data_IF_270161146153
#
_entry.id   IF_270161146153
#
_cell.length_a   1.000
_cell.length_b   1.000
_cell.length_c   1.000
_cell.angle_alpha   90.00
_cell.angle_beta   90.00
_cell.angle_gamma   90.00
#
_symmetry.space_group_name_H-M   'P 1'
#
loop_
_entity.id
_entity.type
_entity.pdbx_description
1 polymer ?
#
# COMPACT_ATOMS: atom_id res chain seq x y z
N UNK A 1 5.73 -0.02 -12.97
CA UNK A 1 6.25 -0.48 -14.49
C UNK A 1 5.10 -1.39 -15.17
N UNK A 2 4.71 -1.30 -16.57
CA UNK A 2 3.90 -2.22 -17.47
C UNK A 2 4.63 -2.75 -17.35
N UNK A 3 6.03 -3.31 -17.00
CA UNK A 3 6.67 -4.43 -18.23
C UNK A 3 6.14 -5.62 -17.43
N UNK A 4 5.40 -6.48 -18.00
CA UNK A 4 5.73 -7.84 -17.22
C UNK A 4 6.85 -8.81 -17.71
N UNK A 5 7.95 -8.50 -17.55
CA UNK A 5 8.92 -9.52 -17.94
C UNK A 5 9.55 -10.07 -17.15
N UNK A 6 9.91 -11.09 -17.11
CA UNK A 6 11.59 -11.57 -16.54
C UNK A 6 12.41 -11.99 -17.29
N UNK A 7 14.17 -11.64 -17.19
CA UNK A 7 14.91 -12.37 -17.75
C UNK A 7 15.27 -14.02 -16.79
N UNK A 8 14.50 -13.86 -15.74
CA UNK A 8 14.88 -15.20 -15.12
C UNK A 8 14.06 -16.48 -15.76
N UNK A 9 15.02 -17.41 -16.13
CA UNK A 9 14.79 -18.89 -16.69
C UNK A 9 14.27 -19.87 -15.60
N UNK A 10 14.71 -20.04 -14.79
CA UNK A 10 14.55 -21.24 -13.74
C UNK A 10 13.49 -22.20 -14.14
N UNK A 11 12.24 -21.45 -14.48
CA UNK A 11 10.73 -21.86 -14.72
C UNK A 11 10.46 -21.68 -16.06
N UNK A 12 10.28 -22.99 -16.40
CA UNK A 12 10.33 -22.88 -18.02
C UNK A 12 9.07 -24.45 -18.24
N UNK A 13 8.74 -24.71 -19.57
CA UNK A 13 7.96 -25.57 -20.36
C UNK A 13 8.36 -26.91 -19.87
N UNK A 14 9.50 -27.21 -19.33
CA UNK A 14 9.58 -28.67 -18.90
C UNK A 14 9.59 -28.69 -17.44
N UNK A 15 9.64 -27.68 -16.69
CA UNK A 15 9.60 -27.78 -15.33
C UNK A 15 8.30 -27.25 -14.55
N UNK A 16 7.46 -26.57 -15.06
CA UNK A 16 6.58 -25.62 -14.55
C UNK A 16 5.55 -26.24 -14.02
N UNK A 17 5.55 -27.49 -13.84
CA UNK A 17 4.13 -28.78 -13.73
C UNK A 17 4.57 -29.17 -12.19
N UNK A 18 5.77 -29.30 -12.39
CA UNK A 18 6.35 -29.49 -10.80
C UNK A 18 6.08 -28.17 -10.13
N UNK A 19 6.09 -27.59 -9.89
CA UNK A 19 5.80 -26.27 -9.24
C UNK A 19 5.09 -26.49 -7.93
N UNK A 20 5.67 -26.60 -6.38
CA UNK A 20 4.52 -26.47 -5.53
C UNK A 20 4.78 -25.33 -4.48
N UNK A 21 3.95 -25.32 -3.67
CA UNK A 21 3.93 -23.66 -2.62
C UNK A 21 4.84 -24.48 -1.98
N UNK A 22 5.89 -23.28 -1.63
CA UNK A 22 7.00 -23.28 -0.79
C UNK A 22 6.67 -23.02 0.88
N UNK A 23 5.47 -22.23 0.57
CA UNK A 23 4.90 -21.38 2.25
C UNK A 23 3.59 -20.76 1.83
N UNK A 24 2.81 -20.64 3.03
CA UNK A 24 1.66 -20.14 3.18
C UNK A 24 1.69 -19.01 4.08
N UNK A 25 1.01 -17.53 3.96
CA UNK A 25 1.16 -16.64 5.04
C UNK A 25 -0.55 -16.16 5.61
N UNK A 26 -1.06 -16.27 6.34
CA UNK A 26 -2.19 -15.17 6.26
C UNK A 26 -1.77 -13.98 6.93
N UNK A 27 -2.90 -12.76 6.22
CA UNK A 27 -2.63 -11.33 6.65
C UNK A 27 -3.26 -11.29 7.99
N UNK A 28 -3.68 -12.18 8.66
CA UNK A 28 -4.39 -11.83 10.04
C UNK A 28 -5.20 -10.40 10.19
N UNK A 29 -5.67 -9.79 9.35
CA UNK A 29 -6.63 -8.63 8.92
C UNK A 29 -7.97 -9.59 9.44
N UNK A 30 -8.50 -8.84 10.64
CA UNK A 30 -9.52 -8.94 11.20
C UNK A 30 -11.31 -8.82 10.43
N UNK A 31 -11.76 -9.81 10.38
CA UNK A 31 -12.97 -9.29 9.38
C UNK A 31 -14.19 -8.06 9.61
N UNK A 32 -13.87 -7.68 10.56
CA UNK A 32 -15.12 -6.26 11.04
C UNK A 32 -13.75 -5.66 11.91
N UNK A 33 -12.98 -4.89 11.29
CA UNK A 33 -12.01 -3.75 11.96
C UNK A 33 -12.61 -3.13 12.81
N UNK A 34 -12.24 -2.51 14.02
CA UNK A 34 -12.64 -1.45 14.63
C UNK A 34 -12.95 0.10 14.04
N UNK A 35 -13.65 0.97 13.42
CA UNK A 35 -13.90 2.01 13.32
C UNK A 35 -14.23 3.37 14.50
N UNK A 36 -13.14 4.61 14.20
CA UNK A 36 -13.19 5.39 15.41
C UNK A 36 -14.46 6.10 14.52
N UNK A 37 -14.85 6.26 13.25
CA UNK A 37 -16.21 6.87 13.03
C UNK A 37 -16.44 6.52 11.47
N UNK A 38 -18.30 6.46 11.53
CA UNK A 38 -18.87 5.92 10.29
C UNK A 38 -19.27 4.70 10.57
N UNK A 39 -19.45 3.50 8.87
CA UNK A 39 -19.59 2.57 9.37
C UNK A 39 -18.66 1.78 8.99
N UNK A 40 -18.00 0.56 9.57
CA UNK A 40 -17.02 0.05 9.90
C UNK A 40 -16.21 -0.78 8.27
N UNK A 41 -15.28 -0.38 8.25
CA UNK A 41 -14.90 -0.84 7.06
C UNK A 41 -14.64 -2.14 7.01
N UNK A 42 -14.64 -3.41 5.45
CA UNK A 42 -14.47 -4.40 5.48
C UNK A 42 -13.17 -4.29 4.88
N UNK A 43 -12.52 -5.48 5.12
CA UNK A 43 -11.19 -5.83 4.13
C UNK A 43 -11.77 -6.16 2.85
N UNK A 44 -10.62 -5.33 1.44
CA UNK A 44 -11.34 -5.49 0.70
C UNK A 44 -10.35 -6.69 -0.22
N UNK A 45 -10.27 -6.91 -1.44
CA UNK A 45 -10.13 -8.05 -2.33
C UNK A 45 -8.50 -8.21 -1.93
N UNK A 46 -7.76 -9.02 -1.85
CA UNK A 46 -6.28 -8.98 -2.13
C UNK A 46 -6.29 -8.86 -3.36
N UNK A 47 -5.49 -7.68 -3.60
CA UNK A 47 -5.40 -7.43 -4.81
C UNK A 47 -3.56 -6.78 -5.13
N UNK A 48 -2.80 -7.10 -4.15
CA UNK A 48 -1.54 -6.33 -3.56
C UNK A 48 -0.79 -7.42 -4.83
N UNK A 49 0.70 -6.59 -5.03
CA UNK A 49 1.61 -7.16 -6.04
C UNK A 49 2.58 -7.13 -4.92
N UNK A 50 3.42 -8.06 -5.01
CA UNK A 50 4.15 -7.70 -3.60
C UNK A 50 5.72 -7.42 -4.44
N UNK A 51 6.16 -6.67 -3.51
CA UNK A 51 7.55 -6.26 -4.03
C UNK A 51 8.50 -7.26 -3.26
N UNK A 52 9.66 -7.54 -4.21
CA UNK A 52 10.67 -8.53 -3.79
C UNK A 52 11.96 -7.25 -3.58
N UNK A 53 12.98 -7.28 -2.52
CA UNK A 53 14.19 -6.79 -2.71
C UNK A 53 14.56 -7.37 -1.45
N UNK A 54 16.07 -7.84 -1.89
CA UNK A 54 17.15 -8.75 -1.31
C UNK A 54 16.22 -9.64 -0.11
N UNK A 55 15.73 -10.77 -0.90
CA UNK A 55 15.02 -11.68 0.11
C UNK A 55 13.62 -11.17 1.05
N UNK A 56 13.49 -9.93 0.52
CA UNK A 56 11.98 -9.69 1.82
C UNK A 56 10.97 -9.30 0.97
N UNK A 57 9.82 -10.12 1.04
CA UNK A 57 8.76 -9.14 0.26
C UNK A 57 7.72 -8.25 1.06
N UNK A 58 7.29 -7.36 0.24
CA UNK A 58 6.94 -5.84 1.35
C UNK A 58 5.40 -5.90 0.49
N UNK A 59 4.87 -6.28 1.22
CA UNK A 59 3.02 -5.75 0.41
C UNK A 59 2.25 -5.06 1.61
N UNK A 60 0.97 -4.62 1.10
CA UNK A 60 -0.11 -4.55 1.68
C UNK A 60 -1.28 -5.51 1.65
N UNK A 61 -2.13 -5.85 3.26
CA UNK A 61 -3.20 -6.35 3.13
C UNK A 61 -4.47 -5.80 2.93
N UNK A 62 -4.97 -6.31 2.44
CA UNK A 62 -6.41 -5.79 2.49
C UNK A 62 -7.26 -4.60 3.65
N UNK A 63 -6.47 -4.65 4.83
CA UNK A 63 -6.55 -3.40 5.59
C UNK A 63 -5.34 -2.33 5.15
N UNK A 64 -4.43 -2.22 4.21
CA UNK A 64 -3.64 -1.19 3.87
C UNK A 64 -2.29 -1.58 5.32
N UNK A 65 -2.31 -2.51 5.88
CA UNK A 65 -1.02 -2.99 7.18
C UNK A 65 -0.14 -3.05 5.80
N UNK A 66 0.91 -2.93 6.32
CA UNK A 66 2.40 -3.03 5.53
C UNK A 66 3.29 -4.22 6.11
N UNK A 67 3.64 -5.03 5.22
CA UNK A 67 3.81 -6.04 5.98
C UNK A 67 5.73 -6.38 5.78
N UNK A 68 6.13 -6.95 5.75
CA UNK A 68 7.78 -7.45 5.59
C UNK A 68 8.13 -8.70 5.71
N UNK A 69 7.71 -9.41 4.65
CA UNK A 69 7.66 -11.07 4.74
C UNK A 69 9.31 -11.45 4.26
N UNK A 70 9.74 -12.29 5.08
CA UNK A 70 11.13 -13.33 4.45
C UNK A 70 11.19 -13.88 3.22
N UNK A 71 11.38 -14.11 2.22
CA UNK A 71 10.95 -14.85 0.91
C UNK A 71 11.03 -16.03 0.83
N UNK A 72 12.23 -16.69 1.76
CA UNK A 72 12.75 -17.94 1.70
C UNK A 72 11.51 -19.38 2.67
N UNK A 73 10.96 -18.24 4.08
CA UNK A 73 10.26 -18.89 4.48
C UNK A 73 8.77 -18.48 5.09
N UNK A 74 8.50 -17.37 4.09
CA UNK A 74 6.84 -16.60 4.66
C UNK A 74 7.37 -15.92 6.21
N UNK A 75 8.20 -16.20 7.09
CA UNK A 75 8.16 -15.63 8.45
C UNK A 75 8.19 -13.96 8.29
N UNK A 76 7.12 -13.47 9.09
CA UNK A 76 6.95 -12.08 8.90
C UNK A 76 7.76 -11.29 9.76
N UNK A 77 8.82 -10.47 9.01
CA UNK A 77 9.99 -9.83 9.60
C UNK A 77 9.53 -8.72 10.39
N UNK A 78 8.62 -8.03 10.09
CA UNK A 78 7.98 -6.69 10.65
C UNK A 78 6.13 -6.46 10.03
N UNK A 79 5.73 -5.25 10.52
CA UNK A 79 4.20 -5.28 10.00
C UNK A 79 4.25 -3.73 10.60
N UNK A 80 3.66 -2.74 9.77
CA UNK A 80 3.18 -1.55 10.18
C UNK A 80 1.82 -1.54 10.06
N UNK A 81 1.01 -0.81 10.92
CA UNK A 81 -0.77 -0.53 11.07
C UNK A 81 -0.83 0.90 10.87
N UNK A 82 -1.25 1.22 9.49
CA UNK A 82 -1.40 2.90 9.24
C UNK A 82 -2.61 3.14 9.95
N UNK A 83 -3.96 1.92 10.56
CA UNK A 83 -5.10 2.63 11.00
C UNK A 83 -6.22 2.75 9.83
N UNK A 84 -5.68 2.67 8.42
CA UNK A 84 -6.54 3.13 7.37
C UNK A 84 -8.40 2.86 7.68
N UNK A 85 -8.59 1.51 8.19
CA UNK A 85 -10.07 1.44 8.55
C UNK A 85 -10.35 2.36 9.57
N UNK A 86 -9.93 2.91 10.52
CA UNK A 86 -10.36 3.59 11.86
C UNK A 86 -11.22 4.43 11.21
N UNK A 87 -11.04 5.53 10.13
CA UNK A 87 -11.59 5.73 9.10
C UNK A 87 -13.19 5.51 9.11
N UNK A 88 -13.10 4.42 9.10
CA UNK A 88 -14.35 3.99 8.26
C UNK A 88 -14.47 3.29 6.70
N UNK A 89 -15.52 2.72 6.36
CA UNK A 89 -15.80 2.24 4.82
C UNK A 89 -15.45 3.91 3.74
N UNK A 90 -14.35 3.73 2.82
CA UNK A 90 -14.48 4.39 1.81
C UNK A 90 -15.69 4.21 0.99
N UNK A 91 -15.69 5.95 0.41
CA UNK A 91 -16.78 5.90 -0.39
C UNK A 91 -16.96 5.82 -2.15
N UNK A 92 -15.78 5.04 -2.38
CA UNK A 92 -15.12 4.93 -3.88
C UNK A 92 -15.70 3.45 -4.19
N UNK A 93 -16.39 2.55 -3.23
CA UNK A 93 -16.82 1.27 -3.99
C UNK A 93 -16.13 0.09 -4.42
N UNK A 94 -14.89 0.47 -3.88
CA UNK A 94 -13.46 -0.09 -3.65
C UNK A 94 -12.90 -1.01 -2.35
N UNK A 95 -13.52 0.29 -1.26
CA UNK A 95 -13.15 -0.30 0.02
C UNK A 95 -11.53 0.04 -0.03
N UNK A 96 -10.63 -0.64 0.90
CA UNK A 96 -9.40 -0.60 1.38
C UNK A 96 -8.35 -1.40 0.13
N UNK A 97 -8.95 -1.79 -0.92
CA UNK A 97 -7.98 -2.19 -1.77
C UNK A 97 -6.83 -1.61 -2.27
N UNK A 98 -5.89 -2.67 -2.05
CA UNK A 98 -4.49 -1.54 -2.61
C UNK A 98 -3.47 -2.58 -3.05
N UNK A 99 -2.92 -2.09 -4.12
CA UNK A 99 -2.24 -3.12 -4.98
C UNK A 99 -1.05 -3.23 -5.00
N UNK A 100 0.13 -2.88 -3.72
CA UNK A 100 1.34 -2.55 -3.58
C UNK A 100 1.42 -1.81 -3.26
N UNK A 101 3.12 -1.70 -2.57
CA UNK A 101 4.14 -0.38 -2.35
C UNK A 101 5.27 0.06 -3.04
N UNK A 102 5.84 1.32 -2.96
CA UNK A 102 7.08 1.45 -3.97
C UNK A 102 8.42 1.47 -2.60
N UNK A 103 9.13 1.48 -3.49
CA UNK A 103 10.81 1.67 -2.53
C UNK A 103 11.48 2.75 -3.29
N UNK A 104 12.33 3.01 -2.71
CA UNK A 104 13.31 3.88 -3.02
C UNK A 104 14.86 3.94 -1.98
N UNK A 105 15.64 4.03 -2.76
CA UNK A 105 17.29 4.27 -1.62
C UNK A 105 18.25 4.74 -2.97
N UNK A 106 18.88 5.37 -1.26
CA UNK A 106 20.09 5.84 -2.11
C UNK A 106 21.28 5.48 -1.72
N UNK A 107 21.38 3.86 -1.89
CA UNK A 107 22.18 2.65 -1.74
C UNK A 107 22.95 2.76 0.14
N UNK A 108 22.60 3.62 0.36
CA UNK A 108 22.82 3.52 2.56
C UNK A 108 21.07 2.59 3.00
N UNK A 109 20.31 3.90 2.77
CA UNK A 109 19.03 3.76 2.94
C UNK A 109 18.12 3.32 2.38
N UNK A 110 17.05 2.80 2.63
CA UNK A 110 15.94 1.91 2.19
C UNK A 110 14.37 2.28 2.29
N UNK A 111 13.62 3.12 1.37
CA UNK A 111 12.39 3.61 2.05
C UNK A 111 11.37 2.69 1.98
N UNK A 112 10.31 2.18 2.44
CA UNK A 112 8.98 1.35 1.22
C UNK A 112 7.75 3.04 1.62
N UNK A 113 6.97 2.87 0.74
CA UNK A 113 6.36 4.00 0.51
C UNK A 113 4.70 3.17 0.37
N UNK A 114 3.64 3.67 1.37
CA UNK A 114 2.22 3.41 0.94
C UNK A 114 1.47 4.71 0.86
N UNK A 115 1.10 4.98 -0.07
CA UNK A 115 -0.72 5.81 -0.21
C UNK A 115 -1.52 5.22 0.72
N UNK A 116 -2.00 5.14 1.74
CA UNK A 116 -2.90 5.08 2.67
C UNK A 116 -4.18 6.20 2.90
N UNK A 117 -5.16 6.23 2.40
CA UNK A 117 -6.56 7.35 2.28
C UNK A 117 -5.79 8.50 2.14
N UNK A 118 -5.64 10.07 2.70
CA UNK A 118 -4.96 10.60 2.37
C UNK A 118 -3.40 10.99 3.24
N UNK A 119 -3.16 9.94 3.35
CA UNK A 119 -1.53 10.24 3.67
C UNK A 119 -0.76 9.34 2.62
N UNK A 120 0.44 9.89 2.50
CA UNK A 120 1.76 9.35 1.72
C UNK A 120 2.49 8.63 3.35
N UNK A 121 2.76 7.76 3.32
CA UNK A 121 3.73 7.31 4.31
C UNK A 121 4.99 6.41 4.00
N UNK A 122 6.37 7.26 4.81
CA UNK A 122 7.58 6.60 4.49
C UNK A 122 8.23 6.01 5.50
N UNK A 123 8.59 4.46 5.46
CA UNK A 123 8.42 3.56 6.32
C UNK A 123 10.27 3.17 5.98
N UNK A 124 11.18 2.84 7.21
CA UNK A 124 12.20 2.43 7.29
C UNK A 124 11.87 0.68 6.85
N UNK A 125 12.61 0.72 5.73
CA UNK A 125 12.48 -1.06 4.38
C UNK A 125 13.50 -1.91 5.98
N UNK A 126 14.09 -1.52 6.65
CA UNK A 126 14.31 -2.86 7.28
C UNK A 126 13.79 -3.10 8.90
N UNK A 127 13.32 -2.16 8.87
CA UNK A 127 12.36 -2.01 10.14
C UNK A 127 10.80 -1.76 10.60
N UNK A 128 10.18 -1.35 9.39
CA UNK A 128 8.68 -0.99 9.19
C UNK A 128 8.40 0.45 10.16
N UNK A 129 9.63 0.96 10.66
CA UNK A 129 9.29 1.87 11.59
C UNK A 129 8.87 3.57 10.08
N UNK A 130 8.32 4.48 10.61
CA UNK A 130 7.96 5.54 9.67
C UNK A 130 9.18 6.66 9.83
N UNK A 131 9.64 7.04 8.90
CA UNK A 131 10.66 7.67 8.77
C UNK A 131 10.32 9.55 9.69
N UNK A 132 10.84 9.98 10.88
CA UNK A 132 10.47 11.00 11.29
C UNK A 132 11.03 11.94 10.72
N UNK A 133 11.99 11.96 9.55
CA UNK A 133 12.73 13.25 8.63
C UNK A 133 11.28 13.50 7.32
N UNK A 134 10.64 12.42 6.93
CA UNK A 134 9.44 12.44 5.92
C UNK A 134 8.51 12.98 6.47
N UNK A 135 8.26 14.30 5.97
CA UNK A 135 7.20 14.71 6.31
C UNK A 135 6.81 15.31 7.66
N UNK A 136 5.31 14.92 8.07
CA UNK A 136 5.29 14.89 9.70
C UNK A 136 5.91 13.49 10.22
N UNK A 137 6.91 13.44 11.18
CA UNK A 137 6.72 12.00 11.60
C UNK A 137 6.52 10.91 10.44
N UNK A 138 6.80 11.05 10.05
CA UNK A 138 7.04 10.00 8.70
C UNK A 138 5.38 10.24 7.36
N UNK A 139 4.83 10.91 7.49
CA UNK A 139 3.88 10.87 6.92
C UNK A 139 3.43 12.62 6.50
N UNK A 140 2.93 12.60 5.04
CA UNK A 140 2.60 13.71 4.07
C UNK A 140 1.06 13.34 4.07
N UNK A 141 0.32 14.84 4.65
CA UNK A 141 -0.89 14.53 4.27
C UNK A 141 -1.41 15.39 3.03
N UNK A 142 -2.37 14.37 1.85
CA UNK A 142 -2.06 14.50 0.33
C UNK A 142 -2.97 15.69 0.07
N UNK A 143 -3.92 16.09 1.29
CA UNK A 143 -4.96 16.91 1.21
C UNK A 143 -4.62 18.43 1.78
N UNK A 144 -3.14 18.98 2.56
CA UNK A 144 -2.36 19.96 2.97
C UNK A 144 -2.21 20.84 1.41
N UNK A 145 -2.26 20.74 0.47
CA UNK A 145 -2.00 21.31 -0.37
C UNK A 145 -2.98 21.53 -1.70
N UNK A 146 -4.08 20.88 -1.59
CA UNK A 146 -5.32 21.55 -2.58
C UNK A 146 -5.75 22.29 -2.43
N UNK A 147 -6.18 23.16 -3.44
CA UNK A 147 -6.98 24.00 -3.61
C UNK A 147 -8.02 24.32 -2.85
N UNK A 148 -8.56 23.54 -2.64
CA UNK A 148 -10.23 23.74 -1.77
C UNK A 148 -9.86 22.69 -0.38
N UNK A 149 -10.81 22.77 0.68
CA UNK A 149 -11.32 21.97 1.91
C UNK A 149 -12.20 20.45 0.92
N UNK A 150 -11.26 19.33 1.34
CA UNK A 150 -11.76 18.12 0.71
C UNK A 150 -12.17 17.22 2.44
N UNK A 151 -13.21 16.34 1.58
CA UNK A 151 -13.26 15.95 3.01
C UNK A 151 -12.63 14.13 3.14
N UNK A 152 -11.58 14.26 3.70
CA UNK A 152 -10.59 13.29 3.78
C UNK A 152 -11.45 12.03 3.82
N UNK A 153 -12.53 11.66 4.00
CA UNK A 153 -12.90 10.11 3.98
C UNK A 153 -13.14 9.70 2.57
N UNK A 154 -13.27 10.83 1.58
CA UNK A 154 -13.77 10.62 0.03
C UNK A 154 -12.20 10.44 -0.26
N UNK A 155 -10.94 10.66 0.25
CA UNK A 155 -9.54 10.77 -0.51
C UNK A 155 -8.61 9.15 -0.58
N UNK A 156 -8.97 8.63 -1.31
CA UNK A 156 -8.80 7.72 -1.42
C UNK A 156 -7.83 6.84 -2.93
N UNK A 157 -7.11 5.78 -2.29
CA UNK A 157 -6.25 5.49 -3.15
C UNK A 157 -6.06 3.63 -3.64
N UNK A 158 -5.58 3.21 -4.76
CA UNK A 158 -5.56 2.11 -4.49
C UNK A 158 -4.53 1.49 -5.76
N UNK A 159 -3.95 2.26 -6.37
CA UNK A 159 -2.41 1.93 -6.87
C UNK A 159 -1.33 2.53 -5.58
N UNK A 160 -0.09 1.82 -5.92
CA UNK A 160 1.18 2.23 -5.48
C UNK A 160 1.83 3.15 -6.19
N UNK A 161 1.98 4.34 -5.17
CA UNK A 161 3.09 5.18 -5.82
C UNK A 161 4.46 4.94 -6.64
N UNK A 162 4.48 5.68 -7.55
CA UNK A 162 5.81 5.25 -8.47
C UNK A 162 6.62 6.39 -8.05
N UNK A 163 7.93 5.65 -7.63
CA UNK A 163 9.20 6.47 -8.08
C UNK A 163 10.05 6.84 -8.92
N UNK A 164 10.50 7.94 -8.97
CA UNK A 164 11.66 8.19 -10.23
C UNK A 164 12.33 9.08 -9.56
N UNK A 165 13.57 8.72 -9.70
CA UNK A 165 15.15 9.37 -8.84
C UNK A 165 14.61 9.62 -7.09
N UNK A 166 14.33 11.31 -6.85
CA UNK A 166 13.81 11.88 -5.73
C UNK A 166 12.29 12.13 -5.39
N UNK A 167 11.63 11.70 -6.54
CA UNK A 167 10.21 11.98 -6.83
C UNK A 167 9.65 10.44 -6.50
N UNK A 168 8.56 10.96 -5.73
CA UNK A 168 7.48 10.28 -5.16
C UNK A 168 5.95 10.38 -6.14
N UNK A 169 5.63 9.64 -7.35
CA UNK A 169 4.14 10.36 -7.99
C UNK A 169 3.28 9.33 -7.57
N UNK A 170 2.18 9.97 -7.49
CA UNK A 170 0.66 9.31 -6.51
C UNK A 170 -0.22 9.74 -7.43
N UNK A 171 -1.41 9.49 -7.77
CA UNK A 171 -2.73 9.82 -8.02
C UNK A 171 -4.14 9.73 -7.10
N UNK A 172 -4.74 10.30 -6.53
CA UNK A 172 -6.21 9.44 -6.14
C UNK A 172 -7.42 8.75 -6.76
N UNK A 173 -7.92 8.98 -6.13
CA UNK A 173 -9.13 8.20 -6.50
C UNK A 173 -10.73 9.25 -6.51
N UNK A 174 -11.00 9.48 -8.16
CA UNK A 174 -11.86 10.13 -8.37
C UNK A 174 -13.14 10.01 -8.54
N UNK A 175 -14.19 10.67 -7.82
CA UNK A 175 -16.23 9.82 -7.94
C UNK A 175 -16.30 10.12 -8.96
N UNK A 176 -16.21 9.88 -9.98
CA UNK A 176 -16.97 9.38 -11.58
C UNK A 176 -18.35 9.59 -11.35
N UNK A 177 -18.98 9.01 -10.47
CA UNK A 177 -20.15 8.83 -10.27
C UNK A 177 -21.34 9.27 -10.01
N UNK A 178 -20.97 10.01 -8.61
CA UNK A 178 -21.41 10.46 -7.94
C UNK A 178 -20.64 11.84 -7.32
N UNK A 179 -20.58 12.73 -7.95
CA UNK A 179 -19.93 14.06 -6.57
C UNK A 179 -20.38 14.54 -5.39
N UNK A 180 -19.72 13.90 -4.68
CA UNK A 180 -20.42 14.50 -3.14
C UNK A 180 -19.16 16.45 -3.17
N UNK A 181 -20.10 17.37 -2.32
CA UNK A 181 -19.18 18.41 -2.02
C UNK A 181 -18.44 17.81 -0.69
N UNK A 182 -17.37 18.47 -1.09
CA UNK A 182 -16.13 18.16 -0.40
C UNK A 182 -15.45 16.95 -1.05
N UNK A 183 -15.38 16.08 -2.05
CA UNK A 183 -14.88 15.34 -3.09
C UNK A 183 -13.53 15.55 -3.62
N UNK A 184 -12.10 15.07 -3.12
CA UNK A 184 -10.71 15.28 -3.94
C UNK A 184 -10.97 15.71 -5.67
N UNK A 185 -10.32 16.69 -5.98
CA UNK A 185 -9.96 17.03 -7.53
C UNK A 185 -9.66 15.76 -8.04
N UNK A 186 -9.94 15.94 -9.49
CA UNK A 186 -9.68 15.15 -10.63
C UNK A 186 -8.38 15.30 -10.94
N UNK A 187 -7.06 15.24 -11.09
CA UNK A 187 -6.14 15.70 -11.47
C UNK A 187 -5.48 14.97 -12.97
#
# INVERSE_FOLDING_TARGET
GGMKYSTLADIHRGNVAKLAPAWRWATGDPASPPADSGRPARPGNFQATPLMINDTLYLPTPLNVVVALDANDGRELWRFDPGAYRAGQPSNGTGLVHRGVAAWSDGTSRRIFINSRWRLIALDAATGKPIPSFGTNGEIDLTATLDRPVNRRHYTNTSPPVVWGDLVILGNGVGDRLAYKGDPPGD
#
